data_IF_846588323993
#
_entry.id   IF_846588323993
#
_cell.length_a   1.000
_cell.length_b   1.000
_cell.length_c   1.000
_cell.angle_alpha   90.00
_cell.angle_beta   90.00
_cell.angle_gamma   90.00
#
_symmetry.space_group_name_H-M   'P 1'
#
loop_
_entity.id
_entity.type
_entity.pdbx_description
1 polymer ?
#
# COMPACT_ATOMS: atom_id res chain seq x y z
N UNK A 1 0.72 15.56 -23.21
CA UNK A 1 1.73 14.46 -22.53
C UNK A 1 0.32 13.37 -22.34
N UNK A 2 -0.43 13.39 -22.49
CA UNK A 2 -1.57 12.47 -22.42
C UNK A 2 -1.61 11.88 -23.68
N UNK A 3 -1.22 12.00 -25.00
CA UNK A 3 -1.50 11.38 -26.42
C UNK A 3 0.01 10.73 -26.52
N UNK A 4 0.85 10.15 -25.43
CA UNK A 4 1.63 8.89 -26.00
C UNK A 4 1.60 8.01 -25.51
N UNK A 5 0.74 7.90 -24.36
CA UNK A 5 -0.13 7.22 -23.47
C UNK A 5 -0.70 5.57 -24.50
N UNK A 6 0.16 4.75 -24.63
CA UNK A 6 -0.49 3.73 -26.47
C UNK A 6 -0.55 2.72 -25.49
N UNK A 7 -1.71 2.94 -24.97
CA UNK A 7 -2.56 1.16 -24.01
C UNK A 7 -2.49 -0.07 -25.26
N UNK A 8 -2.79 0.54 -26.26
CA UNK A 8 -3.27 -0.67 -27.10
C UNK A 8 -1.61 -1.84 -27.07
N UNK A 9 -0.39 -1.34 -26.82
CA UNK A 9 0.79 -1.91 -26.70
C UNK A 9 1.09 -3.39 -25.43
N UNK A 10 -0.06 -3.23 -24.90
CA UNK A 10 -0.28 -3.89 -23.86
C UNK A 10 -1.67 -5.52 -24.15
N UNK A 11 -0.43 -6.49 -23.85
CA UNK A 11 -1.51 -7.63 -24.10
C UNK A 11 -2.27 -8.37 -23.47
N UNK A 12 -3.10 -9.27 -23.70
CA UNK A 12 -3.90 -9.52 -22.31
C UNK A 12 -3.37 -10.01 -21.21
N UNK A 13 -2.16 -10.28 -21.25
CA UNK A 13 -1.36 -10.98 -20.10
C UNK A 13 -1.13 -9.56 -18.79
N UNK A 14 -0.24 -8.87 -19.95
CA UNK A 14 -0.25 -7.39 -19.27
C UNK A 14 -1.23 -6.64 -18.29
N UNK A 15 -2.28 -7.11 -19.00
CA UNK A 15 -3.76 -6.62 -17.76
C UNK A 15 -4.18 -7.30 -16.73
N UNK A 16 -4.06 -8.66 -17.12
CA UNK A 16 -4.21 -9.31 -15.58
C UNK A 16 -3.03 -9.66 -14.62
N UNK A 17 -1.38 -9.26 -15.41
CA UNK A 17 -0.28 -9.02 -14.62
C UNK A 17 -0.60 -7.30 -13.77
N UNK A 18 -1.26 -6.42 -14.73
CA UNK A 18 -1.88 -5.05 -13.49
C UNK A 18 -2.85 -5.24 -13.00
N UNK A 19 -3.82 -6.00 -12.93
CA UNK A 19 -4.93 -6.26 -11.94
C UNK A 19 -4.14 -6.98 -10.48
N UNK A 20 -3.74 -8.29 -10.84
CA UNK A 20 -3.32 -8.77 -9.48
C UNK A 20 -2.13 -8.33 -8.96
N UNK A 21 -1.09 -7.72 -9.21
CA UNK A 21 -0.44 -6.15 -8.65
C UNK A 21 -1.31 -5.45 -7.94
N UNK A 22 -2.12 -4.54 -8.64
CA UNK A 22 -2.75 -3.57 -8.10
C UNK A 22 -4.23 -4.26 -7.09
N UNK A 23 -5.01 -5.08 -6.88
CA UNK A 23 -5.21 -6.52 -6.55
C UNK A 23 -4.32 -6.51 -4.74
N UNK A 24 -3.07 -6.90 -5.13
CA UNK A 24 -2.20 -7.06 -3.88
C UNK A 24 -1.58 -5.73 -3.20
N UNK A 25 -1.03 -4.79 -4.41
CA UNK A 25 -0.20 -3.31 -3.77
C UNK A 25 -1.30 -2.42 -3.59
N UNK A 26 -2.57 -2.26 -4.10
CA UNK A 26 -3.87 -1.30 -3.52
C UNK A 26 -4.75 -1.91 -2.49
N UNK A 27 -5.67 -2.49 -3.18
CA UNK A 27 -6.45 -3.18 -2.38
C UNK A 27 -7.01 -3.74 -1.24
N UNK A 28 -6.11 -4.82 -1.26
CA UNK A 28 -5.91 -5.65 0.08
C UNK A 28 -4.84 -5.03 0.53
N UNK A 29 -3.84 -4.17 0.41
CA UNK A 29 -2.80 -3.60 1.24
C UNK A 29 -3.82 -2.20 1.73
N UNK A 30 -4.87 -1.65 1.37
CA UNK A 30 -5.12 -0.78 1.62
C UNK A 30 -6.18 -0.99 3.17
N UNK A 31 -6.56 -2.17 2.13
CA UNK A 31 -7.82 -2.67 3.36
C UNK A 31 -7.22 -3.35 4.70
N UNK A 32 -5.79 -4.08 4.71
CA UNK A 32 -5.41 -4.38 6.01
C UNK A 32 -4.86 -2.99 6.55
N UNK A 33 -4.50 -1.76 6.22
CA UNK A 33 -4.17 -0.79 6.71
C UNK A 33 -4.70 0.03 7.17
N UNK A 34 -5.87 0.17 6.91
CA UNK A 34 -6.83 0.99 7.24
C UNK A 34 -7.86 0.45 8.44
N UNK A 35 -7.79 -0.86 8.31
CA UNK A 35 -8.37 -1.70 9.50
C UNK A 35 -7.42 -2.08 10.59
N UNK A 36 -5.93 -1.79 10.32
CA UNK A 36 -4.95 -1.81 11.61
C UNK A 36 -4.98 -0.52 11.97
N UNK A 37 -4.83 0.47 11.37
CA UNK A 37 -5.23 2.40 11.30
C UNK A 37 -6.31 1.96 12.92
N UNK A 38 -7.42 1.53 12.21
CA UNK A 38 -8.88 1.66 13.18
C UNK A 38 -8.78 0.54 14.66
N UNK A 39 -7.74 -0.06 14.56
CA UNK A 39 -7.40 -1.20 15.81
C UNK A 39 -6.57 -0.67 16.98
N UNK A 40 -5.12 -0.26 16.77
CA UNK A 40 -4.03 0.11 16.70
C UNK A 40 -3.85 1.81 16.67
N UNK A 41 -4.46 2.50 16.22
CA UNK A 41 -4.44 3.79 16.01
C UNK A 41 -3.14 4.38 14.87
N UNK A 42 -3.31 5.33 14.54
CA UNK A 42 -2.39 5.85 13.11
C UNK A 42 -0.77 5.45 13.55
N UNK A 43 -0.49 5.85 15.00
CA UNK A 43 1.32 5.86 15.04
C UNK A 43 1.49 4.86 14.91
N UNK A 44 1.22 4.14 15.81
CA UNK A 44 1.62 2.01 15.20
C UNK A 44 2.07 2.05 14.36
N UNK A 45 0.45 1.58 13.43
CA UNK A 45 0.06 1.03 11.97
C UNK A 45 1.53 1.80 10.95
N UNK A 46 1.60 3.35 10.98
CA UNK A 46 2.57 4.21 9.93
C UNK A 46 3.83 3.52 10.34
N UNK A 47 4.57 3.56 11.61
CA UNK A 47 5.58 3.05 11.89
C UNK A 47 5.92 1.56 11.50
N UNK A 48 5.07 0.71 11.24
CA UNK A 48 5.09 -0.55 10.89
C UNK A 48 5.37 -0.47 9.40
N UNK A 49 4.65 0.23 8.67
CA UNK A 49 4.82 0.58 7.39
C UNK A 49 5.82 1.27 6.86
N UNK A 50 6.48 2.16 7.89
CA UNK A 50 7.70 2.70 8.12
C UNK A 50 8.75 1.63 7.34
N UNK A 51 8.53 0.32 7.83
CA UNK A 51 9.65 -0.39 7.57
C UNK A 51 9.62 -0.87 6.47
N UNK A 52 8.73 -0.57 5.61
CA UNK A 52 8.92 -1.17 4.13
C UNK A 52 10.45 -0.73 3.48
N UNK A 53 11.07 0.30 3.12
CA UNK A 53 12.66 0.73 3.07
C UNK A 53 14.08 0.04 2.99
N UNK A 54 13.18 -0.99 4.07
CA UNK A 54 13.90 -1.89 4.51
C UNK A 54 13.89 -3.34 4.32
N UNK A 55 12.36 -3.67 4.58
CA UNK A 55 11.81 -4.72 4.34
C UNK A 55 11.90 -5.41 2.77
N UNK A 56 11.71 -4.48 1.96
CA UNK A 56 12.42 -4.32 0.59
C UNK A 56 13.43 -4.44 -0.04
N UNK A 57 14.29 -4.10 0.10
CA UNK A 57 15.98 -4.29 -0.11
C UNK A 57 16.26 -5.82 0.49
N UNK A 58 15.46 -6.45 1.68
CA UNK A 58 15.75 -8.10 2.86
C UNK A 58 14.98 -8.86 1.71
N UNK A 59 13.62 -8.34 1.24
CA UNK A 59 13.30 -9.42 0.29
C UNK A 59 13.92 -9.63 -0.78
N UNK A 60 14.12 -8.19 -1.37
CA UNK A 60 15.05 -8.60 -3.04
C UNK A 60 15.71 -9.08 -3.05
N UNK A 61 16.81 -9.02 -1.50
CA UNK A 61 18.27 -9.77 -1.39
C UNK A 61 17.55 -11.27 -1.18
N UNK A 62 16.86 -12.09 -0.22
CA UNK A 62 16.23 -13.06 0.01
C UNK A 62 15.91 -14.06 -1.28
N UNK A 63 14.98 -13.09 -2.11
CA UNK A 63 14.41 -13.90 -3.35
C UNK A 63 14.92 -13.70 -4.44
N UNK A 64 15.78 -12.60 -4.58
CA UNK A 64 17.04 -12.61 -6.13
C UNK A 64 17.79 -12.31 -6.02
N UNK A 65 19.07 -12.81 -4.76
CA UNK A 65 20.41 -12.24 -4.83
C UNK A 65 21.08 -13.07 -5.89
N UNK A 66 20.73 -14.59 -6.20
CA UNK A 66 21.49 -15.43 -7.40
C UNK A 66 21.46 -14.31 -8.74
N UNK A 67 20.50 -13.58 -8.59
CA UNK A 67 20.19 -12.89 -9.92
C UNK A 67 20.93 -11.20 -10.14
N UNK A 68 20.71 -10.66 -8.95
CA UNK A 68 21.06 -9.39 -8.86
C UNK A 68 21.59 -9.07 -7.79
N UNK A 69 22.89 -9.88 -7.59
CA UNK A 69 23.76 -9.49 -6.61
C UNK A 69 23.04 -9.84 -5.22
N UNK A 70 24.53 -10.18 -4.19
CA UNK A 70 24.44 -10.14 -2.49
C UNK A 70 24.19 -8.36 -2.16
N UNK A 71 23.15 -7.99 -1.66
CA UNK A 71 22.93 -6.72 -0.53
C UNK A 71 23.94 -7.37 0.64
N UNK A 72 25.02 -6.71 1.21
CA UNK A 72 26.14 -6.48 2.09
C UNK A 72 24.95 -6.51 3.37
N UNK A 73 24.66 -7.22 4.58
CA UNK A 73 23.94 -7.22 5.59
C UNK A 73 24.96 -5.81 6.34
N UNK A 74 25.56 -5.88 6.56
CA UNK A 74 26.13 -4.77 7.27
C UNK A 74 25.88 -3.58 6.95
N UNK A 75 25.42 -3.25 6.07
CA UNK A 75 25.09 -1.93 5.01
C UNK A 75 23.43 -1.54 5.42
N UNK A 76 22.61 -2.31 5.67
CA UNK A 76 21.33 -2.67 6.20
C UNK A 76 21.15 -2.67 7.73
N UNK A 77 21.79 -3.05 8.55
CA UNK A 77 21.45 -3.21 9.87
C UNK A 77 21.55 -1.89 10.82
N UNK A 78 22.34 -0.54 10.59
CA UNK A 78 22.12 0.59 10.91
C UNK A 78 20.78 1.04 10.96
N UNK A 79 20.25 0.98 9.85
CA UNK A 79 18.71 1.06 9.06
C UNK A 79 17.38 -0.08 10.20
N UNK A 80 18.08 -1.30 9.70
CA UNK A 80 16.93 -2.39 10.92
C UNK A 80 17.33 -1.73 12.71
N UNK A 81 18.19 -1.34 12.86
CA UNK A 81 18.34 -1.18 13.67
C UNK A 81 17.42 0.25 14.41
N UNK A 82 17.29 1.37 13.93
CA UNK A 82 17.31 2.16 13.89
C UNK A 82 15.70 2.41 13.57
N UNK A 83 15.21 1.47 12.81
CA UNK A 83 13.92 1.24 12.84
C UNK A 83 13.39 0.72 13.79
N UNK A 84 14.01 -0.62 14.29
CA UNK A 84 13.47 -1.31 15.32
C UNK A 84 13.53 -0.10 16.98
N UNK A 85 14.37 0.12 17.12
CA UNK A 85 14.28 1.13 18.25
C UNK A 85 13.08 2.45 18.17
N UNK A 86 12.77 3.16 16.95
CA UNK A 86 11.62 3.72 16.90
C UNK A 86 10.49 3.42 16.56
N UNK A 87 10.46 1.79 16.38
CA UNK A 87 9.29 0.58 16.85
C UNK A 87 9.17 0.52 18.09
N UNK A 88 9.72 0.08 18.82
CA UNK A 88 10.35 -0.19 20.42
C UNK A 88 9.55 1.41 21.00
N UNK A 89 10.38 2.48 21.26
CA UNK A 89 9.80 3.53 21.50
C UNK A 89 8.39 4.21 21.39
N UNK A 90 8.00 3.94 19.69
CA UNK A 90 6.64 4.52 19.96
C UNK A 90 5.18 3.01 20.53
N UNK A 91 5.89 1.91 20.93
CA UNK A 91 5.02 0.75 20.99
C UNK A 91 5.36 1.20 22.82
N UNK A 92 6.38 1.75 23.31
CA UNK A 92 5.92 1.84 24.55
C UNK A 92 5.50 3.20 25.46
N UNK A 93 5.48 4.35 24.31
CA UNK A 93 4.34 5.21 24.27
C UNK A 93 3.15 4.88 24.45
N UNK A 94 2.72 3.90 23.73
CA UNK A 94 1.04 3.63 23.21
C UNK A 94 0.86 2.82 24.75
N UNK A 95 1.71 2.17 25.22
CA UNK A 95 0.98 1.43 26.36
C UNK A 95 1.19 2.10 27.37
N UNK A 96 2.27 3.05 27.80
CA UNK A 96 2.24 4.04 28.84
C UNK A 96 1.17 4.61 29.37
N UNK A 97 0.30 5.00 27.56
CA UNK A 97 -0.81 5.80 27.75
C UNK A 97 -2.09 5.08 28.23
N UNK A 98 -2.14 3.71 29.08
CA UNK A 98 -2.93 3.28 29.82
C UNK A 98 -4.11 3.22 29.77
N UNK A 99 -4.74 2.89 28.81
CA UNK A 99 -6.17 2.59 28.84
C UNK A 99 -7.00 2.27 29.92
N UNK A 100 -8.04 2.24 30.48
CA UNK A 100 -8.39 1.57 31.50
C UNK A 100 -8.97 0.12 31.00
N UNK A 101 -9.14 -0.09 29.51
CA UNK A 101 -9.90 -1.26 29.01
C UNK A 101 -9.14 -1.57 27.56
N UNK A 102 -7.46 -1.58 27.84
CA UNK A 102 -6.98 -2.23 26.98
C UNK A 102 -7.17 -3.72 26.38
N UNK A 103 -8.04 -4.00 24.71
CA UNK A 103 -8.37 -4.45 24.28
C UNK A 103 -7.26 -5.28 23.48
N UNK A 104 -6.47 -6.18 24.20
CA UNK A 104 -5.42 -7.16 23.62
C UNK A 104 -5.54 -7.52 22.15
N UNK A 105 -6.61 -8.55 22.29
CA UNK A 105 -7.44 -9.33 20.72
C UNK A 105 -7.02 -8.08 19.85
N UNK A 106 -7.99 -7.35 20.25
CA UNK A 106 -7.92 -6.40 18.99
C UNK A 106 -6.71 -5.83 18.51
N UNK A 107 -5.41 -5.06 19.94
CA UNK A 107 -4.54 -4.53 19.38
C UNK A 107 -3.93 -5.42 18.36
N UNK A 108 -3.30 -6.36 18.67
CA UNK A 108 -2.40 -7.70 18.18
C UNK A 108 -3.28 -8.03 16.95
N UNK A 109 -4.49 -8.35 16.49
CA UNK A 109 -4.96 -8.40 15.52
C UNK A 109 -4.74 -7.12 14.22
N UNK A 110 -4.64 -5.92 14.99
CA UNK A 110 -4.15 -4.91 14.11
C UNK A 110 -2.82 -4.90 13.60
N UNK A 111 -1.60 -5.48 14.70
CA UNK A 111 -0.87 -5.68 13.98
C UNK A 111 -0.32 -6.39 13.27
N UNK A 112 -0.65 -7.66 13.25
CA UNK A 112 -1.19 -8.63 12.23
C UNK A 112 -1.26 -7.97 10.71
N UNK A 113 -2.19 -7.13 10.88
CA UNK A 113 -2.87 -6.60 10.07
C UNK A 113 -1.90 -5.83 9.35
N UNK A 114 -1.58 -4.91 9.91
CA UNK A 114 -0.19 -3.64 9.55
C UNK A 114 0.98 -4.48 9.12
N UNK A 115 1.28 -5.35 9.43
CA UNK A 115 2.30 -6.94 9.17
C UNK A 115 2.10 -7.36 7.70
N UNK A 116 0.78 -7.51 7.69
CA UNK A 116 -0.10 -8.16 6.49
C UNK A 116 0.32 -6.88 5.05
N UNK A 117 -0.13 -5.84 5.31
CA UNK A 117 -0.22 -4.80 5.05
C UNK A 117 1.34 -4.48 4.18
N UNK A 118 2.14 -4.60 4.81
CA UNK A 118 3.44 -4.10 4.80
C UNK A 118 4.27 -5.62 3.75
N UNK A 119 3.80 -6.83 3.61
CA UNK A 119 4.02 -7.61 2.76
C UNK A 119 3.40 -7.75 1.42
N UNK A 120 2.03 -7.62 1.61
CA UNK A 120 1.04 -7.49 0.23
C UNK A 120 2.25 -6.09 -0.44
N UNK A 121 2.27 -5.05 0.30
CA UNK A 121 3.36 -4.00 -0.47
C UNK A 121 4.93 -4.13 -1.07
N UNK A 122 5.49 -5.08 0.04
CA UNK A 122 6.87 -5.52 -0.36
C UNK A 122 6.89 -6.48 -1.65
N UNK A 123 6.00 -7.21 -1.48
CA UNK A 123 5.60 -8.20 -2.73
C UNK A 123 5.15 -7.24 -4.13
N UNK A 124 4.20 -6.48 -4.18
CA UNK A 124 3.81 -5.26 -5.05
C UNK A 124 5.22 -5.05 -5.36
N UNK A 125 5.54 -4.31 -4.90
CA UNK A 125 7.02 -3.39 -5.04
C UNK A 125 8.33 -4.57 -5.91
N UNK A 126 8.37 -5.51 -5.58
CA UNK A 126 9.06 -6.60 -6.10
C UNK A 126 8.57 -7.15 -7.61
N UNK A 127 7.88 -7.20 -7.59
CA UNK A 127 6.91 -7.57 -8.76
C UNK A 127 6.41 -6.90 -9.94
N UNK A 128 6.09 -5.73 -9.27
CA UNK A 128 6.31 -4.17 -10.68
C UNK A 128 7.62 -4.13 -10.90
N UNK A 129 8.51 -4.17 -10.03
CA UNK A 129 9.91 -3.75 -10.24
C UNK A 129 10.76 -4.37 -11.65
N UNK A 130 10.28 -5.96 -11.32
CA UNK A 130 10.72 -7.07 -12.07
C UNK A 130 9.99 -6.95 -13.42
N UNK A 131 8.64 -6.82 -13.31
CA UNK A 131 8.07 -6.44 -14.69
C UNK A 131 8.36 -5.11 -15.48
N UNK A 132 8.82 -4.17 -14.81
CA UNK A 132 9.54 -3.02 -15.82
C UNK A 132 10.96 -3.18 -16.21
N UNK A 133 11.51 -3.71 -15.45
CA UNK A 133 12.77 -4.09 -16.24
C UNK A 133 13.28 -5.47 -17.26
N UNK A 134 11.81 -6.59 -17.29
CA UNK A 134 11.89 -7.27 -17.85
C UNK A 134 10.88 -6.76 -19.12
N UNK A 135 10.51 -5.91 -19.46
CA UNK A 135 9.64 -4.65 -20.34
C UNK A 135 10.25 -2.92 -20.53
N UNK A 136 11.54 -3.24 -20.69
CA UNK A 136 11.98 -2.02 -20.75
C UNK A 136 11.62 -1.06 -22.20
N UNK A 137 11.17 -1.39 -22.79
CA UNK A 137 10.20 -0.91 -23.98
C UNK A 137 8.70 -0.18 -23.62
N UNK A 138 8.03 -0.67 -22.57
CA UNK A 138 6.84 -0.13 -22.10
C UNK A 138 7.57 0.96 -20.88
N UNK A 139 6.95 2.51 -21.53
CA UNK A 139 7.01 3.58 -20.74
C UNK A 139 6.31 3.50 -19.59
N UNK A 140 7.11 3.67 -18.29
CA UNK A 140 6.51 3.98 -16.91
C UNK A 140 5.08 4.42 -16.52
N UNK A 141 4.96 5.44 -17.57
CA UNK A 141 3.84 6.16 -17.16
C UNK A 141 2.52 5.36 -18.01
N UNK A 142 2.87 4.46 -18.82
CA UNK A 142 1.59 3.47 -19.36
C UNK A 142 1.42 2.52 -18.37
N UNK A 143 2.44 2.21 -17.83
CA UNK A 143 1.80 1.10 -16.86
C UNK A 143 1.63 1.37 -15.33
N UNK A 144 1.80 2.81 -15.05
CA UNK A 144 0.84 3.27 -13.95
C UNK A 144 -0.20 3.43 -14.62
N UNK A 145 -1.09 4.18 -15.70
CA UNK A 145 -2.27 4.31 -15.84
C UNK A 145 -2.84 2.91 -16.46
N UNK A 146 -2.27 2.04 -16.75
CA UNK A 146 -2.95 0.92 -16.99
C UNK A 146 -3.33 0.38 -15.34
N UNK A 147 -2.56 0.33 -14.35
CA UNK A 147 -3.03 0.46 -13.05
C UNK A 147 -4.02 0.65 -12.59
N UNK A 148 -3.69 1.95 -12.76
CA UNK A 148 -5.07 2.97 -12.41
C UNK A 148 -6.55 2.38 -13.21
N UNK A 149 -6.04 2.04 -14.24
CA UNK A 149 -7.53 1.88 -15.12
C UNK A 149 -8.32 0.48 -14.67
N UNK A 150 -7.46 -0.41 -14.48
CA UNK A 150 -7.97 -1.69 -13.86
C UNK A 150 -7.97 -1.71 -12.24
N UNK A 151 -7.46 -0.92 -11.78
CA UNK A 151 -8.16 -0.41 -10.04
C UNK A 151 -9.45 0.49 -9.71
N UNK A 152 -9.55 1.01 -10.82
CA UNK A 152 -11.08 2.00 -11.10
C UNK A 152 -12.01 1.35 -10.52
N UNK A 153 -12.94 0.18 -11.89
CA UNK A 153 -13.98 -0.93 -11.79
C UNK A 153 -13.67 -1.24 -10.46
N UNK A 154 -12.77 -1.96 -9.95
CA UNK A 154 -12.89 -2.79 -8.69
C UNK A 154 -12.95 -1.96 -7.52
N UNK A 155 -12.36 -0.80 -7.37
CA UNK A 155 -12.34 0.30 -6.30
C UNK A 155 -13.73 0.94 -5.96
N UNK A 156 -14.47 0.82 -7.16
CA UNK A 156 -15.81 1.58 -7.22
C UNK A 156 -16.75 0.13 -6.85
N UNK A 157 -16.76 -0.75 -7.26
CA UNK A 157 -17.64 -1.82 -6.69
C UNK A 157 -17.25 -2.26 -5.63
N UNK A 158 -16.43 -2.15 -4.72
CA UNK A 158 -15.59 -1.91 -3.12
C UNK A 158 -16.14 -1.38 -2.61
N UNK A 159 -16.32 -0.15 -2.98
CA UNK A 159 -17.08 1.28 -2.28
C UNK A 159 -18.58 1.18 -2.44
N UNK A 160 -19.10 0.87 -3.45
CA UNK A 160 -20.52 0.53 -3.79
C UNK A 160 -20.93 -0.29 -2.31
N UNK A 161 -20.53 -1.48 -2.19
CA UNK A 161 -20.34 -2.55 -1.59
C UNK A 161 -20.38 -2.50 0.20
N UNK A 162 -19.15 -1.61 0.61
CA UNK A 162 -18.91 -0.68 1.34
C UNK A 162 -20.03 0.00 2.08
N UNK A 163 -20.99 1.00 1.09
CA UNK A 163 -21.32 1.43 1.38
C UNK A 163 -22.95 1.31 1.31
N UNK A 164 -22.65 -0.22 0.84
CA UNK A 164 -24.26 -0.77 1.04
C UNK A 164 -24.11 -1.47 2.50
N UNK A 165 -23.39 -1.91 2.99
CA UNK A 165 -22.91 -2.56 4.47
C UNK A 165 -22.92 -1.48 5.51
N UNK A 166 -22.35 -0.41 5.51
CA UNK A 166 -22.97 0.81 6.10
C UNK A 166 -23.99 0.92 6.41
N UNK A 167 -24.84 0.69 5.41
CA UNK A 167 -26.22 1.56 5.48
C UNK A 167 -27.14 0.55 6.38
N UNK A 168 -26.77 -0.45 5.94
CA UNK A 168 -27.00 -2.08 7.30
C UNK A 168 -26.86 -1.44 8.23
N UNK A 169 -25.61 -1.73 8.56
CA UNK A 169 -25.26 -1.55 10.51
C UNK A 169 -25.47 0.04 10.53
N UNK A 170 -25.27 1.52 10.12
CA UNK A 170 -25.48 2.45 10.99
C UNK A 170 -26.56 3.79 9.88
N UNK A 171 -27.28 3.28 9.68
CA UNK A 171 -28.63 3.85 9.43
C UNK A 171 -27.96 5.26 9.33
N UNK A 172 -28.23 6.22 10.28
CA UNK A 172 -27.74 7.26 10.71
C UNK A 172 -26.61 7.81 9.95
N UNK A 173 -25.84 7.24 9.37
CA UNK A 173 -24.11 7.43 8.45
C UNK A 173 -24.74 8.37 7.38
N UNK A 174 -24.49 9.79 6.61
CA UNK A 174 -24.55 10.67 6.14
C UNK A 174 -23.79 9.81 4.46
N UNK A 175 -24.53 8.45 4.38
CA UNK A 175 -23.92 8.37 3.03
C UNK A 175 -24.32 8.62 2.03
N UNK A 176 -23.26 8.59 0.41
CA UNK A 176 -22.07 8.26 0.24
C UNK A 176 -20.85 8.98 0.59
N UNK A 177 -21.31 10.20 1.28
CA UNK A 177 -19.74 10.96 1.32
C UNK A 177 -19.55 11.24 3.12
N UNK A 178 -20.18 10.54 3.69
CA UNK A 178 -20.20 11.26 5.04
C UNK A 178 -20.77 12.40 5.56
N UNK A 179 -20.59 13.43 6.54
CA UNK A 179 -20.97 14.42 7.03
C UNK A 179 -20.61 15.50 6.63
N UNK A 180 -19.22 15.53 5.93
CA UNK A 180 -18.48 16.44 5.33
C UNK A 180 -17.98 15.80 3.97
N UNK A 181 -19.16 16.27 3.07
CA UNK A 181 -19.18 15.62 1.75
C UNK A 181 -17.54 16.34 0.84
N UNK A 182 -17.65 17.63 0.95
CA UNK A 182 -16.29 18.66 0.27
C UNK A 182 -15.28 18.13 0.62
N UNK A 183 -14.96 17.56 2.28
CA UNK A 183 -13.58 17.26 2.49
C UNK A 183 -13.39 15.66 2.49
N UNK A 184 -14.41 15.54 2.08
CA UNK A 184 -14.15 13.98 1.88
C UNK A 184 -13.51 13.73 0.33
N UNK A 185 -14.55 14.52 -0.16
CA UNK A 185 -14.06 14.13 -2.00
C UNK A 185 -12.84 15.14 -2.35
N UNK A 186 -12.26 16.28 -1.32
CA UNK A 186 -10.88 17.08 -1.83
C UNK A 186 -10.00 15.76 -1.17
N UNK A 187 -9.85 15.48 -0.42
CA UNK A 187 -9.04 14.70 0.23
C UNK A 187 -8.80 13.22 -0.66
N UNK A 188 -9.75 12.91 -0.74
CA UNK A 188 -9.94 11.23 -2.27
C UNK A 188 -8.91 11.96 -3.37
N UNK A 189 -9.60 12.80 -4.06
CA UNK A 189 -8.87 13.31 -5.06
C UNK A 189 -7.33 13.46 -4.78
N UNK A 190 -7.07 14.12 -3.73
CA UNK A 190 -5.62 14.96 -3.50
C UNK A 190 -5.09 13.03 -3.44
N UNK A 191 -5.45 12.20 -2.57
CA UNK A 191 -4.73 10.97 -2.26
C UNK A 191 -4.50 10.30 -3.53
N UNK A 192 -5.51 10.01 -4.49
CA UNK A 192 -6.00 9.43 -5.77
C UNK A 192 -4.93 10.08 -6.43
N UNK A 193 -4.84 11.63 -6.63
CA UNK A 193 -3.68 12.00 -7.63
C UNK A 193 -2.48 11.99 -7.08
N UNK A 194 -2.07 12.68 -5.63
CA UNK A 194 -0.59 12.93 -5.21
C UNK A 194 -0.19 11.25 -4.81
N UNK A 195 -0.79 10.46 -4.16
CA UNK A 195 -0.14 9.37 -3.28
C UNK A 195 -0.35 8.42 -4.18
N UNK A 196 -1.37 7.87 -4.92
CA UNK A 196 -1.60 6.93 -5.60
C UNK A 196 -0.81 7.17 -7.27
N UNK A 197 -1.76 7.83 -7.73
CA UNK A 197 -1.47 8.03 -9.17
C UNK A 197 0.53 8.50 -9.88
N UNK A 198 0.79 9.52 -8.79
CA UNK A 198 2.07 10.47 -8.84
C UNK A 198 3.06 9.64 -8.27
N UNK A 199 2.67 9.04 -7.17
CA UNK A 199 3.35 7.96 -6.44
C UNK A 199 4.04 6.94 -6.78
N UNK A 200 2.95 6.34 -7.77
CA UNK A 200 3.07 5.03 -8.83
C UNK A 200 4.18 5.38 -9.69
N UNK A 201 3.89 6.66 -10.52
CA UNK A 201 5.00 7.12 -11.31
C UNK A 201 6.21 7.25 -10.87
N UNK A 202 6.42 7.74 -9.79
CA UNK A 202 7.72 8.09 -9.40
C UNK A 202 8.09 6.85 -9.28
N UNK A 203 7.67 6.20 -8.18
CA UNK A 203 8.23 4.96 -7.93
C UNK A 203 8.59 3.49 -9.23
N UNK A 204 7.67 3.42 -10.29
CA UNK A 204 7.69 2.90 -11.60
C UNK A 204 9.05 3.47 -12.11
N UNK A 205 9.37 4.91 -12.39
CA UNK A 205 10.60 5.33 -13.21
C UNK A 205 11.88 4.98 -12.23
N UNK A 206 11.65 5.44 -10.91
CA UNK A 206 12.95 4.56 -9.91
C UNK A 206 13.28 3.48 -10.06
N UNK A 207 12.23 2.42 -10.65
CA UNK A 207 12.39 0.95 -10.74
C UNK A 207 13.31 0.39 -11.94
N UNK A 208 12.88 1.20 -12.98
CA UNK A 208 13.83 0.49 -13.93
C UNK A 208 15.36 0.74 -14.26
#
# INVERSE_FOLDING_TARGET
WLGRVRLRQLARRDWLTALMLTMMGNLIYYFCLASAIQRTGAPVSTMIIGTLPVVIPVFANLLYSQRDGKLAWGKLAPALICIGIGLACVNIAELNHGLPDFDWARYTSGIVLALVSVVCWAWYALRNARWLRENPDKHPMMWATAQALVTLPVSLIGYLVACYWLNIQTPDFSLPFGPRPLVFISLMIAIAVLCSWVGALCWNVASQ
#
